data_IF_289053648012
#
_entry.id   IF_289053648012
#
_cell.length_a   1.000
_cell.length_b   1.000
_cell.length_c   1.000
_cell.angle_alpha   90.00
_cell.angle_beta   90.00
_cell.angle_gamma   90.00
#
_symmetry.space_group_name_H-M   'P 1'
#
loop_
_entity.id
_entity.type
_entity.pdbx_description
1 polymer ?
#
# COMPACT_ATOMS: atom_id res chain seq x y z
N UNK A 1 23.20 29.43 -23.02
CA UNK A 1 21.89 29.86 -22.45
C UNK A 1 21.10 28.90 -22.71
N UNK A 2 20.36 28.34 -21.71
CA UNK A 2 19.17 27.20 -21.80
C UNK A 2 17.95 27.90 -21.51
N UNK A 3 17.24 27.29 -22.62
CA UNK A 3 16.08 27.93 -23.55
C UNK A 3 15.08 26.67 -22.46
N UNK A 4 13.94 27.25 -21.53
CA UNK A 4 12.89 27.05 -21.01
C UNK A 4 12.34 26.72 -22.23
N UNK A 5 12.09 25.19 -22.89
CA UNK A 5 10.60 25.62 -24.05
C UNK A 5 9.41 24.88 -23.16
N UNK A 6 8.45 25.44 -22.95
CA UNK A 6 7.29 24.29 -22.50
C UNK A 6 6.30 24.47 -23.52
N UNK A 7 6.23 23.13 -23.91
CA UNK A 7 5.88 22.31 -24.80
C UNK A 7 4.82 21.71 -24.44
N UNK A 8 3.34 21.74 -25.00
CA UNK A 8 2.12 20.89 -24.15
C UNK A 8 1.85 19.83 -25.67
N UNK A 9 2.08 18.74 -24.95
CA UNK A 9 1.85 17.38 -26.28
C UNK A 9 0.99 17.09 -25.75
N UNK A 10 -0.16 17.37 -26.61
CA UNK A 10 -2.10 16.84 -26.59
C UNK A 10 -2.19 15.20 -26.38
N UNK A 11 -1.54 14.32 -26.52
CA UNK A 11 -1.56 12.95 -26.69
C UNK A 11 -1.39 12.40 -25.09
N UNK A 12 -0.80 12.73 -24.25
CA UNK A 12 -0.64 12.30 -23.09
C UNK A 12 -1.51 11.85 -22.15
N UNK A 13 -1.96 11.00 -21.05
CA UNK A 13 -3.34 10.89 -20.63
C UNK A 13 -2.92 11.83 -19.12
N UNK A 14 -4.23 12.20 -18.66
CA UNK A 14 -3.80 13.09 -17.65
C UNK A 14 -3.40 13.05 -16.02
N UNK A 15 -2.89 11.69 -16.31
CA UNK A 15 -2.34 10.85 -15.29
C UNK A 15 -0.77 11.12 -14.78
N UNK A 16 0.12 11.68 -16.09
CA UNK A 16 1.16 11.58 -16.60
C UNK A 16 1.47 13.36 -16.09
N UNK A 17 1.60 14.24 -15.36
CA UNK A 17 1.81 15.17 -14.95
C UNK A 17 3.37 16.17 -15.20
N UNK A 18 4.28 15.23 -14.74
CA UNK A 18 5.72 15.56 -14.68
C UNK A 18 6.43 14.93 -16.13
N UNK A 19 6.51 15.64 -16.97
CA UNK A 19 7.37 15.51 -18.25
C UNK A 19 8.54 16.68 -18.06
N UNK A 20 9.43 16.27 -17.71
CA UNK A 20 10.60 16.98 -17.66
C UNK A 20 11.39 17.05 -19.43
N UNK A 21 11.56 17.57 -19.89
CA UNK A 21 12.20 17.89 -21.14
C UNK A 21 13.13 18.54 -21.23
N UNK A 22 14.56 17.79 -20.85
CA UNK A 22 15.83 18.68 -21.18
C UNK A 22 16.33 18.80 -22.61
N UNK A 23 16.69 19.89 -22.89
CA UNK A 23 17.32 20.40 -24.08
C UNK A 23 18.61 20.61 -24.34
N UNK A 24 19.53 19.81 -25.13
CA UNK A 24 20.65 20.23 -24.69
C UNK A 24 21.70 20.56 -26.20
N UNK A 25 21.90 21.96 -26.61
CA UNK A 25 22.61 22.62 -27.68
C UNK A 25 24.22 22.27 -27.10
N UNK A 26 24.61 21.51 -28.30
CA UNK A 26 25.50 20.73 -28.83
C UNK A 26 26.38 22.65 -29.89
N UNK A 27 27.40 23.59 -29.59
CA UNK A 27 27.90 24.03 -30.60
C UNK A 27 28.56 23.20 -31.15
N UNK A 28 28.76 22.87 -32.40
CA UNK A 28 29.93 22.55 -33.58
C UNK A 28 30.47 22.90 -34.10
N UNK A 29 31.68 23.95 -33.99
CA UNK A 29 32.75 25.01 -35.00
C UNK A 29 32.92 24.15 -36.27
N UNK A 30 31.73 24.41 -37.10
CA UNK A 30 32.09 24.29 -38.52
C UNK A 30 31.12 25.25 -39.66
N UNK A 31 31.94 25.96 -40.72
CA UNK A 31 30.42 27.00 -41.44
C UNK A 31 30.36 25.91 -42.53
N UNK A 32 29.43 24.81 -42.18
CA UNK A 32 28.32 24.35 -43.27
C UNK A 32 27.63 23.34 -43.19
N UNK A 33 26.11 23.87 -42.89
CA UNK A 33 25.07 22.77 -42.10
C UNK A 33 24.85 22.26 -40.59
N UNK A 34 23.54 23.16 -40.11
CA UNK A 34 23.30 23.35 -38.82
C UNK A 34 22.34 21.81 -38.25
N UNK A 35 22.94 20.38 -38.50
CA UNK A 35 22.06 19.54 -38.80
C UNK A 35 21.10 19.19 -37.14
N UNK A 36 20.00 19.78 -36.90
CA UNK A 36 18.86 19.62 -35.25
C UNK A 36 18.66 18.02 -35.12
N UNK A 37 20.03 17.54 -34.42
CA UNK A 37 20.14 16.47 -34.28
C UNK A 37 18.79 16.01 -32.89
N UNK A 38 17.64 15.95 -32.55
CA UNK A 38 16.78 15.70 -31.47
C UNK A 38 17.01 14.67 -30.82
N UNK A 39 17.72 14.08 -29.78
CA UNK A 39 17.58 12.42 -29.27
C UNK A 39 16.44 12.84 -27.79
N UNK A 40 15.59 12.35 -28.39
CA UNK A 40 14.25 11.86 -27.47
C UNK A 40 14.48 10.55 -26.34
N UNK A 41 15.08 11.08 -25.21
CA UNK A 41 15.28 10.18 -24.35
C UNK A 41 13.69 10.29 -23.27
N UNK A 42 12.90 9.66 -23.72
CA UNK A 42 12.06 9.59 -22.57
C UNK A 42 11.67 8.47 -21.17
N UNK A 43 12.10 9.04 -20.05
CA UNK A 43 12.06 8.72 -19.06
C UNK A 43 10.36 8.69 -18.27
N UNK A 44 9.72 7.54 -18.61
CA UNK A 44 8.48 7.16 -17.87
C UNK A 44 8.55 6.57 -16.82
N UNK A 45 8.67 7.65 -15.54
CA UNK A 45 8.48 6.87 -13.97
C UNK A 45 7.23 6.41 -14.19
N UNK A 46 6.92 5.32 -13.87
CA UNK A 46 5.77 5.03 -14.18
C UNK A 46 5.54 4.58 -12.87
N UNK A 47 5.71 5.48 -11.63
CA UNK A 47 4.80 5.26 -10.43
C UNK A 47 3.17 4.91 -10.59
N UNK A 48 2.71 3.75 -10.94
CA UNK A 48 1.25 3.22 -11.02
C UNK A 48 0.65 3.58 -9.30
N UNK A 49 -0.33 4.11 -9.18
CA UNK A 49 -1.00 4.22 -8.24
C UNK A 49 -2.16 3.41 -8.31
N UNK A 50 -1.67 2.92 -7.36
CA UNK A 50 -1.93 1.36 -6.66
C UNK A 50 -3.25 1.84 -6.07
N UNK A 51 -4.50 2.10 -6.74
CA UNK A 51 -6.19 1.85 -6.44
C UNK A 51 -6.71 0.67 -6.25
N UNK A 52 -7.16 0.34 -4.88
CA UNK A 52 -7.99 -1.01 -4.83
C UNK A 52 -9.49 -0.66 -4.45
N UNK A 53 -10.28 -1.28 -5.16
CA UNK A 53 -12.05 -1.07 -5.40
C UNK A 53 -12.20 -2.04 -4.51
N UNK A 54 -12.87 -2.21 -3.47
CA UNK A 54 -13.60 -3.24 -2.83
C UNK A 54 -15.26 -2.64 -2.51
N UNK A 55 -16.04 -3.37 -2.93
CA UNK A 55 -17.50 -3.03 -3.28
C UNK A 55 -18.23 -4.38 -1.67
N UNK A 56 -18.73 -4.34 -0.91
CA UNK A 56 -19.59 -4.56 -0.17
C UNK A 56 -21.14 -4.20 0.03
N UNK A 57 -21.46 -5.62 -0.05
CA UNK A 57 -23.23 -5.82 -0.63
C UNK A 57 -23.74 -6.44 0.25
N UNK A 58 -24.91 -6.19 1.16
CA UNK A 58 -25.55 -7.05 1.68
C UNK A 58 -27.22 -6.62 1.56
N UNK A 59 -27.76 -7.78 1.82
CA UNK A 59 -29.54 -8.32 2.33
C UNK A 59 -29.51 -7.12 3.35
N UNK A 60 -30.69 -6.98 3.30
CA UNK A 60 -31.41 -6.02 4.71
C UNK A 60 -31.76 -6.78 5.44
N UNK A 61 -31.88 -8.18 5.32
CA UNK A 61 -31.79 -8.84 6.38
C UNK A 61 -30.62 -9.43 7.11
N UNK A 62 -29.64 -9.29 6.36
CA UNK A 62 -28.24 -9.78 6.62
C UNK A 62 -28.01 -8.37 7.55
N UNK A 63 -28.11 -7.29 6.59
CA UNK A 63 -27.67 -6.27 7.24
C UNK A 63 -28.18 -5.69 8.52
N UNK A 64 -29.22 -6.24 9.09
CA UNK A 64 -30.66 -5.87 10.35
C UNK A 64 -29.75 -6.92 11.18
N UNK A 65 -29.38 -8.36 10.99
CA UNK A 65 -28.99 -8.81 11.93
C UNK A 65 -27.38 -8.41 12.67
N UNK A 66 -26.53 -8.42 11.36
CA UNK A 66 -25.35 -7.67 11.46
C UNK A 66 -24.89 -6.11 12.15
N UNK A 67 -25.48 -5.62 12.02
CA UNK A 67 -25.80 -4.21 12.86
C UNK A 67 -26.60 -4.62 14.49
N UNK A 68 -27.53 -5.63 14.39
CA UNK A 68 -28.06 -5.72 15.99
C UNK A 68 -26.95 -6.53 16.51
N UNK A 69 -25.71 -7.63 16.39
CA UNK A 69 -24.54 -8.02 17.07
C UNK A 69 -23.70 -7.19 17.03
N UNK A 70 -23.87 -5.16 17.03
CA UNK A 70 -22.76 -4.81 16.90
C UNK A 70 -21.64 -5.21 16.11
N UNK A 71 -21.57 -5.54 14.59
CA UNK A 71 -20.39 -6.20 14.16
C UNK A 71 -20.19 -4.75 12.92
N UNK A 72 -19.09 -4.95 12.90
CA UNK A 72 -18.23 -3.57 11.67
C UNK A 72 -16.93 -4.59 11.06
N UNK A 73 -17.41 -3.69 9.98
CA UNK A 73 -16.19 -4.66 8.51
C UNK A 73 -15.32 -4.23 8.67
N UNK A 74 -14.02 -5.20 9.14
CA UNK A 74 -12.95 -4.89 8.71
C UNK A 74 -12.33 -5.55 7.39
N UNK A 75 -10.91 -4.48 7.02
CA UNK A 75 -10.41 -5.33 5.72
C UNK A 75 -9.57 -4.84 6.23
N UNK A 76 -8.42 -6.17 5.79
CA UNK A 76 -7.26 -6.35 5.77
C UNK A 76 -6.20 -6.25 4.98
N UNK A 77 -5.02 -6.11 4.58
CA UNK A 77 -4.02 -6.50 3.54
C UNK A 77 -2.92 -7.19 3.84
N UNK A 78 -2.78 -8.27 3.13
CA UNK A 78 -1.74 -9.13 3.09
C UNK A 78 -0.23 -9.09 3.03
N UNK A 79 0.79 -8.77 4.04
CA UNK A 79 2.17 -8.57 3.68
C UNK A 79 2.78 -9.99 3.68
N UNK A 80 4.14 -10.23 3.01
CA UNK A 80 4.56 -11.27 2.49
C UNK A 80 6.36 -10.55 3.24
N UNK A 81 7.00 -11.44 4.29
CA UNK A 81 8.21 -11.43 4.88
C UNK A 81 9.60 -12.07 4.14
N UNK A 82 10.39 -11.84 4.11
CA UNK A 82 11.71 -12.31 3.65
C UNK A 82 11.53 -13.74 3.60
N UNK A 83 11.07 -14.59 4.74
CA UNK A 83 10.93 -15.95 4.77
C UNK A 83 9.52 -16.38 3.76
N UNK A 84 8.54 -15.35 2.97
CA UNK A 84 7.68 -16.01 2.40
C UNK A 84 5.86 -15.81 3.42
N UNK A 85 6.67 -15.95 4.40
CA UNK A 85 5.11 -15.79 5.70
C UNK A 85 4.46 -14.90 5.21
N UNK A 86 3.17 -15.11 5.16
CA UNK A 86 2.18 -14.07 5.14
C UNK A 86 1.29 -14.11 5.97
N UNK A 87 1.16 -12.69 6.52
CA UNK A 87 0.35 -12.12 7.46
C UNK A 87 -0.72 -10.56 7.20
N UNK A 88 -1.59 -10.75 7.67
CA UNK A 88 -2.51 -9.77 7.23
C UNK A 88 -2.89 -8.83 8.88
N UNK A 89 -3.08 -7.25 8.30
CA UNK A 89 -3.11 -6.21 9.30
C UNK A 89 -4.65 -5.14 8.10
N UNK A 90 -5.29 -4.91 9.23
CA UNK A 90 -6.73 -4.04 9.15
C UNK A 90 -6.02 -2.87 8.70
N UNK A 91 -6.75 -2.57 6.86
CA UNK A 91 -6.06 -0.95 6.66
C UNK A 91 -7.39 0.08 6.98
N UNK A 92 -8.84 -1.36 7.11
CA UNK A 92 -10.15 -0.38 7.56
C UNK A 92 -11.09 -1.22 8.26
N UNK A 93 -11.44 -0.17 8.86
CA UNK A 93 -12.50 -0.44 9.58
C UNK A 93 -13.73 0.33 9.46
N UNK A 94 -14.82 -0.13 9.45
CA UNK A 94 -15.94 0.54 9.26
C UNK A 94 -16.83 0.83 10.42
N UNK A 95 -16.75 2.02 10.97
CA UNK A 95 -17.84 2.83 12.00
C UNK A 95 -19.38 2.30 12.03
N UNK A 96 -20.01 2.16 10.90
CA UNK A 96 -21.34 2.11 10.62
C UNK A 96 -21.23 1.09 9.47
N UNK A 97 -22.70 -0.09 9.74
CA UNK A 97 -22.76 -0.50 7.98
C UNK A 97 -23.87 0.11 6.79
N UNK A 98 -23.55 -0.09 6.05
CA UNK A 98 -24.36 0.58 5.05
C UNK A 98 -24.81 -1.18 3.95
N UNK A 99 -26.30 -0.84 2.79
CA UNK A 99 -26.71 -1.82 2.46
C UNK A 99 -25.47 -1.77 1.27
N UNK A 100 -24.72 -0.45 0.61
CA UNK A 100 -23.78 -0.73 0.00
C UNK A 100 -22.41 0.09 0.22
N UNK A 101 -21.86 -0.51 0.63
CA UNK A 101 -20.22 0.11 0.59
C UNK A 101 -19.15 0.27 -0.09
N UNK A 102 -18.29 1.04 0.13
CA UNK A 102 -17.07 1.07 -1.24
C UNK A 102 -16.03 1.44 -0.18
N UNK A 103 -15.02 0.60 0.06
CA UNK A 103 -13.62 0.73 0.48
C UNK A 103 -12.50 0.86 -1.03
N UNK A 104 -12.07 1.88 -0.69
CA UNK A 104 -11.30 2.29 -1.66
C UNK A 104 -9.44 3.31 -1.16
N UNK A 105 -8.53 2.44 -0.93
CA UNK A 105 -7.47 3.17 -0.48
C UNK A 105 -6.59 2.69 -1.74
N UNK A 106 -4.99 4.12 -1.66
CA UNK A 106 -4.28 4.14 -2.97
C UNK A 106 -3.10 3.46 -1.78
N UNK A 107 -2.72 2.51 -2.53
CA UNK A 107 -1.22 1.94 -1.90
C UNK A 107 -0.05 2.87 -1.63
N UNK A 108 0.15 3.57 -0.73
CA UNK A 108 1.18 4.92 -0.38
C UNK A 108 1.76 4.25 0.61
N UNK A 109 2.70 3.42 0.46
CA UNK A 109 3.55 2.98 1.53
C UNK A 109 4.59 3.68 1.91
N UNK A 110 5.18 3.78 3.21
CA UNK A 110 5.95 3.86 4.03
C UNK A 110 6.78 2.71 4.83
N UNK A 111 8.28 3.10 5.55
CA UNK A 111 8.83 2.45 6.17
C UNK A 111 8.84 3.33 7.69
N UNK A 112 9.19 2.52 8.27
CA UNK A 112 9.39 3.10 9.63
C UNK A 112 10.52 1.81 10.24
N UNK A 113 10.45 2.28 11.70
CA UNK A 113 11.33 0.96 12.45
C UNK A 113 11.08 0.73 13.95
N UNK A 114 11.49 -0.27 14.33
CA UNK A 114 11.34 -0.15 15.99
C UNK A 114 11.90 -1.14 16.70
N UNK A 115 12.99 -1.25 18.44
CA UNK A 115 13.53 -2.19 18.04
C UNK A 115 13.11 -2.93 19.26
N UNK A 116 12.07 -2.67 19.78
CA UNK A 116 10.96 -3.78 20.12
C UNK A 116 9.83 -3.83 19.71
N UNK A 117 8.99 -5.43 19.77
CA UNK A 117 7.69 -5.59 19.42
C UNK A 117 6.73 -5.32 20.31
N UNK A 118 6.00 -4.27 20.77
CA UNK A 118 5.17 -3.77 21.62
C UNK A 118 4.08 -5.19 21.92
N UNK A 119 3.89 -5.15 23.22
CA UNK A 119 2.83 -6.82 24.13
C UNK A 119 1.78 -6.75 22.70
N UNK A 120 0.87 -7.84 22.67
CA UNK A 120 -0.47 -7.82 21.96
C UNK A 120 -1.28 -6.98 22.31
N UNK A 121 -1.86 -6.09 21.69
CA UNK A 121 -2.88 -5.02 21.97
C UNK A 121 -2.14 -4.05 22.02
N UNK A 122 -0.64 -3.23 22.79
CA UNK A 122 -0.11 -2.12 22.79
C UNK A 122 -0.09 -1.68 21.73
N UNK A 123 -0.31 -0.02 21.51
CA UNK A 123 0.37 0.94 20.42
C UNK A 123 1.87 0.34 20.27
N UNK A 124 2.17 0.40 19.05
CA UNK A 124 3.61 0.68 18.33
C UNK A 124 3.95 2.28 18.35
N UNK A 125 5.21 2.32 19.48
CA UNK A 125 5.72 3.79 19.67
C UNK A 125 6.81 3.37 18.84
N UNK A 126 7.25 4.43 17.69
CA UNK A 126 8.11 4.17 16.98
C UNK A 126 9.03 4.98 17.02
N UNK A 127 10.17 4.56 16.68
CA UNK A 127 11.66 5.24 17.48
C UNK A 127 12.54 6.02 15.81
N UNK A 128 11.93 5.69 14.51
CA UNK A 128 12.45 6.07 13.21
C UNK A 128 11.29 7.27 12.94
N UNK A 129 11.34 8.49 11.52
CA UNK A 129 10.23 8.83 10.95
C UNK A 129 10.11 7.76 9.77
N UNK A 130 9.00 7.92 9.54
CA UNK A 130 8.63 7.50 8.24
C UNK A 130 8.91 7.80 7.26
N UNK A 131 9.02 7.08 6.30
CA UNK A 131 9.93 6.99 4.91
C UNK A 131 8.99 6.63 3.54
N UNK A 132 8.48 7.50 3.06
CA UNK A 132 7.34 7.56 1.92
C UNK A 132 8.43 6.49 0.75
N UNK A 133 7.96 5.25 -0.01
CA UNK A 133 8.58 4.76 -0.79
C UNK A 133 7.91 3.83 -1.45
N UNK A 134 7.98 3.89 -2.66
CA UNK A 134 7.28 2.75 -3.93
C UNK A 134 7.80 1.57 -3.67
N UNK A 135 6.96 0.87 -4.44
CA UNK A 135 7.78 -0.62 -4.81
C UNK A 135 9.15 -0.22 -5.69
N UNK A 136 9.83 -1.11 -5.68
CA UNK A 136 11.05 -1.13 -5.81
C UNK A 136 12.77 0.20 -5.46
N UNK A 137 11.66 0.86 -4.72
CA UNK A 137 12.48 1.92 -3.98
C UNK A 137 13.63 1.12 -2.94
N UNK A 138 14.53 1.55 -2.37
CA UNK A 138 15.82 1.14 -1.69
C UNK A 138 16.31 2.17 -0.73
N UNK A 139 16.18 1.99 0.50
CA UNK A 139 16.81 2.91 1.37
C UNK A 139 16.90 2.34 2.33
N UNK A 140 18.38 2.78 3.29
CA UNK A 140 19.40 2.57 4.20
C UNK A 140 19.04 2.90 5.27
N UNK A 141 19.15 2.77 6.34
CA UNK A 141 19.36 3.36 7.58
C UNK A 141 20.79 3.65 8.39
N UNK A 142 21.07 5.04 8.18
CA UNK A 142 22.60 5.49 8.89
C UNK A 142 22.53 5.21 10.00
N UNK A 143 23.46 5.49 10.74
CA UNK A 143 24.08 4.96 12.11
C UNK A 143 23.18 5.99 13.22
N UNK A 144 22.40 6.95 13.18
CA UNK A 144 21.64 7.83 13.23
C UNK A 144 20.38 7.37 13.88
N UNK A 145 19.81 5.84 12.65
CA UNK A 145 18.48 5.69 12.29
C UNK A 145 17.92 6.78 11.49
N UNK A 146 18.56 7.35 10.58
CA UNK A 146 17.77 8.14 9.66
C UNK A 146 17.75 7.40 8.54
N UNK A 147 16.26 7.34 7.50
CA UNK A 147 16.60 6.99 5.98
C UNK A 147 17.19 7.68 5.29
N UNK A 148 18.47 6.64 3.87
CA UNK A 148 18.96 7.39 3.68
C UNK A 148 18.91 7.17 1.78
N UNK A 149 18.50 7.82 0.97
CA UNK A 149 18.00 7.14 -0.15
C UNK A 149 19.33 6.19 -1.04
N UNK A 150 19.18 5.03 -1.64
CA UNK A 150 19.87 3.79 -1.85
C UNK A 150 19.67 3.51 -2.62
N UNK A 151 18.91 4.14 -4.07
CA UNK A 151 18.62 3.53 -5.38
C UNK A 151 19.05 2.72 -6.53
N UNK A 152 20.40 2.84 -5.80
CA UNK A 152 21.62 2.50 -6.98
C UNK A 152 21.74 0.81 -6.80
N UNK A 153 21.04 0.12 -5.16
CA UNK A 153 21.31 -1.31 -4.61
C UNK A 153 20.48 -2.10 -5.52
N UNK A 154 22.16 -2.88 -6.16
CA UNK A 154 22.06 -4.56 -6.78
C UNK A 154 20.98 -5.21 -6.18
N UNK A 155 21.11 -5.24 -5.26
CA UNK A 155 20.32 -6.06 -4.78
C UNK A 155 18.38 -5.95 -4.71
N UNK A 156 18.17 -4.45 -4.78
CA UNK A 156 16.68 -4.20 -4.76
C UNK A 156 16.14 -5.11 -5.49
N UNK A 157 14.47 -5.41 -4.65
CA UNK A 157 13.28 -6.02 -5.86
C UNK A 157 12.53 -5.26 -5.96
N UNK A 158 11.99 -5.29 -7.34
CA UNK A 158 11.25 -4.53 -8.07
C UNK A 158 9.82 -4.56 -7.27
N UNK A 159 9.69 -5.57 -6.83
CA UNK A 159 8.17 -5.46 -5.97
C UNK A 159 8.15 -5.28 -4.86
N UNK A 160 9.25 -5.21 -3.98
CA UNK A 160 9.34 -4.88 -2.57
C UNK A 160 9.90 -3.26 -2.23
N UNK A 161 9.18 -3.23 -0.99
CA UNK A 161 9.81 -2.33 -0.63
C UNK A 161 11.34 -2.34 0.65
N UNK A 162 12.35 -2.33 -0.39
CA UNK A 162 13.87 -2.30 -0.29
C UNK A 162 14.58 -1.85 1.09
N UNK A 163 15.18 -2.21 2.02
CA UNK A 163 16.18 -1.72 3.16
C UNK A 163 17.23 -2.41 2.32
N UNK A 164 18.33 -1.82 1.97
CA UNK A 164 19.60 -1.93 1.62
C UNK A 164 20.69 -2.31 2.54
N UNK A 165 20.33 -1.60 3.64
CA UNK A 165 21.61 -1.62 5.21
C UNK A 165 20.96 -0.95 6.12
N UNK A 166 21.01 -1.59 6.79
CA UNK A 166 20.64 -1.13 8.52
C UNK A 166 22.25 -1.00 9.06
N UNK A 167 22.15 0.42 8.64
CA UNK A 167 23.44 0.74 9.33
C UNK A 167 23.20 1.50 10.68
N UNK A 168 21.90 1.33 11.57
CA UNK A 168 21.50 1.78 12.77
C UNK A 168 22.49 1.02 14.41
N UNK A 169 22.79 1.51 14.89
CA UNK A 169 24.00 0.96 16.08
C UNK A 169 23.31 -0.82 16.60
N UNK A 170 21.65 -0.68 16.44
CA UNK A 170 21.09 -2.12 17.24
C UNK A 170 20.11 -2.56 15.89
N UNK A 171 19.76 -3.72 16.23
CA UNK A 171 19.16 -4.65 15.54
C UNK A 171 17.68 -3.87 14.79
N UNK A 172 16.76 -4.09 14.51
CA UNK A 172 15.91 -3.15 14.18
C UNK A 172 14.99 -3.98 13.34
N UNK A 173 13.45 -3.56 14.10
CA UNK A 173 12.05 -4.46 13.13
C UNK A 173 11.59 -3.64 12.42
N UNK A 174 11.28 -4.02 10.70
CA UNK A 174 11.12 -2.73 9.89
C UNK A 174 9.51 -2.90 10.24
N UNK A 175 9.08 -1.57 10.10
CA UNK A 175 7.43 -1.57 10.07
C UNK A 175 7.47 -1.10 8.48
N UNK A 176 5.89 -1.54 8.32
CA UNK A 176 5.36 -1.13 6.96
C UNK A 176 4.22 -0.18 7.26
N UNK A 177 3.72 0.76 6.52
CA UNK A 177 2.97 1.59 7.01
C UNK A 177 2.35 2.10 5.66
N UNK A 178 1.10 2.59 5.57
CA UNK A 178 0.28 3.29 4.33
C UNK A 178 -0.06 4.35 4.88
N UNK A 179 0.03 5.47 4.38
CA UNK A 179 -0.07 7.02 4.48
C UNK A 179 -1.91 7.13 3.70
N UNK A 180 -1.96 8.40 4.63
CA UNK A 180 -3.81 8.61 4.29
C UNK A 180 -3.59 9.65 3.12
N UNK A 181 -4.39 10.12 1.93
CA UNK A 181 -4.26 11.50 2.00
C UNK A 181 -3.84 12.76 2.52
N UNK A 182 -4.10 12.89 3.69
CA UNK A 182 -3.53 13.60 4.26
C UNK A 182 -2.22 13.79 4.90
N UNK A 183 -1.57 12.39 4.39
CA UNK A 183 -0.26 12.37 4.79
C UNK A 183 0.31 11.84 6.57
N UNK A 184 -0.64 11.02 7.06
CA UNK A 184 -0.70 10.90 7.99
C UNK A 184 -0.59 8.85 8.03
N UNK A 185 0.45 8.42 8.58
CA UNK A 185 0.84 7.11 8.31
C UNK A 185 0.44 6.04 9.32
N UNK A 186 -0.44 5.32 8.96
CA UNK A 186 -0.85 3.94 9.89
C UNK A 186 -0.34 2.75 9.21
N UNK A 187 0.38 2.24 10.75
CA UNK A 187 1.19 1.16 10.74
C UNK A 187 0.32 -0.59 9.74
N UNK A 188 0.70 -0.94 8.88
CA UNK A 188 0.15 -2.17 8.72
C UNK A 188 0.76 -3.61 8.40
N UNK A 189 2.02 -3.30 8.97
CA UNK A 189 2.34 -4.56 9.25
C UNK A 189 4.01 -4.32 10.30
N UNK A 190 4.35 -5.05 10.93
CA UNK A 190 5.63 -4.97 12.15
C UNK A 190 6.45 -6.08 11.83
N UNK A 191 7.55 -6.23 11.05
CA UNK A 191 8.53 -7.69 11.29
C UNK A 191 8.50 -8.23 12.44
N UNK A 192 8.05 -10.14 12.02
CA UNK A 192 8.89 -10.76 13.33
C UNK A 192 10.13 -10.94 13.22
N UNK A 193 10.66 -10.72 12.36
CA UNK A 193 12.11 -10.91 12.32
C UNK A 193 13.04 -8.93 12.78
N UNK A 194 14.14 -8.91 13.44
CA UNK A 194 14.70 -8.15 12.75
C UNK A 194 15.59 -8.02 12.17
N UNK A 195 15.90 -7.34 11.15
CA UNK A 195 16.88 -6.30 10.62
C UNK A 195 18.27 -6.70 11.09
N UNK A 196 19.46 -7.29 11.04
CA UNK A 196 20.17 -7.08 11.63
C UNK A 196 21.46 -6.28 11.24
N UNK A 197 21.82 -5.31 12.25
CA UNK A 197 23.16 -4.45 11.73
C UNK A 197 23.90 -4.67 10.71
N UNK A 198 23.96 -4.03 9.42
CA UNK A 198 24.37 -4.25 8.09
C UNK A 198 24.09 -4.55 7.09
N UNK A 199 23.16 -5.54 7.42
CA UNK A 199 22.34 -6.49 6.69
C UNK A 199 20.79 -5.72 5.99
N UNK A 200 20.55 -6.03 4.42
CA UNK A 200 19.24 -5.14 3.93
C UNK A 200 18.25 -6.47 4.23
N UNK A 201 17.02 -5.80 3.46
CA UNK A 201 15.59 -7.00 4.04
C UNK A 201 15.15 -6.33 2.65
N UNK A 202 13.73 -7.17 2.54
CA UNK A 202 12.89 -6.76 1.40
C UNK A 202 11.70 -7.40 1.64
N UNK A 203 10.96 -6.36 1.65
CA UNK A 203 9.58 -6.60 1.98
C UNK A 203 8.23 -6.21 1.08
N UNK A 204 7.23 -7.47 0.79
CA UNK A 204 6.69 -7.25 -0.34
C UNK A 204 5.38 -7.27 -0.42
N UNK A 205 4.36 -5.74 -0.33
CA UNK A 205 3.37 -5.78 -0.07
C UNK A 205 2.65 -6.84 -0.74
N UNK A 206 1.48 -7.79 -0.40
CA UNK A 206 0.57 -8.28 -0.95
C UNK A 206 -0.70 -7.96 -1.44
N UNK A 207 -1.28 -7.86 -2.63
CA UNK A 207 -2.51 -7.79 -2.96
C UNK A 207 -3.81 -8.53 -2.24
N UNK A 208 -3.54 -9.50 -1.32
CA UNK A 208 -4.14 -10.19 -1.30
C UNK A 208 -5.28 -9.38 0.02
N UNK A 209 -6.78 -9.12 0.02
CA UNK A 209 -7.20 -8.56 0.67
C UNK A 209 -7.72 -9.42 1.69
N UNK A 210 -8.06 -9.58 2.96
CA UNK A 210 -8.78 -10.42 3.71
C UNK A 210 -10.42 -9.34 4.36
N UNK A 211 -11.43 -10.08 4.32
CA UNK A 211 -12.59 -9.19 5.20
C UNK A 211 -12.98 -9.85 5.88
N UNK A 212 -13.60 -9.66 7.06
CA UNK A 212 -14.68 -10.22 7.66
C UNK A 212 -15.41 -9.20 9.19
N UNK A 213 -15.84 -9.57 9.22
CA UNK A 213 -16.93 -9.03 10.56
C UNK A 213 -16.64 -8.90 11.70
N UNK A 214 -16.32 -8.02 12.51
CA UNK A 214 -15.73 -8.40 14.14
C UNK A 214 -16.68 -7.45 15.14
N UNK A 215 -16.73 -7.67 16.41
CA UNK A 215 -17.49 -6.82 17.70
C UNK A 215 -16.44 -5.87 17.69
N UNK A 216 -17.15 -4.43 17.95
CA UNK A 216 -16.92 -3.24 18.63
C UNK A 216 -15.20 -2.81 18.02
N UNK A 217 -15.13 -1.71 18.17
CA UNK A 217 -13.68 -1.09 18.00
C UNK A 217 -12.48 -1.49 18.70
N UNK A 218 -11.32 -1.79 18.06
CA UNK A 218 -10.21 -2.30 18.82
C UNK A 218 -9.42 -0.92 19.07
N UNK A 219 -9.49 -0.30 20.32
CA UNK A 219 -9.49 0.50 20.46
C UNK A 219 -8.45 -0.27 22.18
N UNK A 220 -7.09 -0.75 21.48
CA UNK A 220 -5.67 -1.21 21.87
C UNK A 220 -5.88 -2.05 23.18
N UNK A 221 -6.60 -2.69 23.33
CA UNK A 221 -7.04 -2.85 24.78
C UNK A 221 -8.09 -3.90 25.40
N UNK A 222 -9.08 -4.41 24.07
CA UNK A 222 -10.09 -5.19 23.91
C UNK A 222 -10.06 -6.29 22.42
N UNK A 223 -10.02 -7.29 23.25
CA UNK A 223 -9.56 -8.85 22.35
C UNK A 223 -11.28 -8.71 22.53
N UNK A 224 -11.61 -8.98 20.80
CA UNK A 224 -13.29 -8.82 20.32
C UNK A 224 -13.77 -10.40 21.01
N UNK A 225 -14.87 -10.29 21.63
CA UNK A 225 -15.42 -11.39 22.18
C UNK A 225 -15.82 -12.24 20.77
N UNK A 226 -15.99 -12.06 19.60
CA UNK A 226 -16.99 -12.65 18.18
C UNK A 226 -16.26 -11.88 16.83
N UNK A 227 -15.96 -12.91 16.40
CA UNK A 227 -15.64 -12.61 14.74
C UNK A 227 -16.46 -13.65 13.63
N UNK A 228 -16.82 -12.93 12.53
CA UNK A 228 -17.10 -14.34 11.57
C UNK A 228 -15.77 -14.69 10.70
N UNK A 229 -15.98 -15.85 9.96
CA UNK A 229 -14.86 -16.74 9.58
C UNK A 229 -14.59 -15.03 8.25
N UNK A 230 -13.21 -15.55 8.23
CA UNK A 230 -12.48 -14.58 7.14
C UNK A 230 -12.54 -14.95 5.71
N UNK A 231 -12.69 -14.08 4.78
CA UNK A 231 -12.71 -14.09 3.53
C UNK A 231 -11.44 -13.66 2.73
N UNK A 232 -10.27 -14.04 1.87
CA UNK A 232 -9.63 -13.74 1.38
C UNK A 232 -9.59 -13.83 -0.02
N UNK A 233 -9.02 -12.58 -0.92
CA UNK A 233 -8.97 -12.74 -2.33
C UNK A 233 -7.95 -11.89 -3.02
N UNK A 234 -7.04 -12.28 -3.57
CA UNK A 234 -6.32 -11.79 -4.39
C UNK A 234 -6.91 -10.43 -5.75
N UNK A 235 -6.59 -9.15 -5.40
CA UNK A 235 -6.95 -7.79 -5.81
C UNK A 235 -6.19 -8.07 -6.62
N UNK A 236 -6.23 -7.54 -7.91
CA UNK A 236 -5.54 -7.13 -9.23
C UNK A 236 -5.99 -5.77 -9.53
N UNK A 237 -4.74 -5.14 -9.08
CA UNK A 237 -5.23 -3.35 -8.69
C UNK A 237 -4.97 -2.73 -10.23
N UNK A 238 -5.71 -2.02 -10.08
CA UNK A 238 -6.48 -0.95 -11.59
C UNK A 238 -6.88 -1.65 -11.95
N UNK A 239 -7.71 -2.72 -11.98
CA UNK A 239 -9.16 -3.38 -12.49
C UNK A 239 -10.02 -3.06 -11.46
N UNK A 240 -10.85 -4.35 -11.68
CA UNK A 240 -12.35 -4.24 -11.63
C UNK A 240 -12.60 -3.97 -10.12
N UNK A 241 -13.77 -3.71 -9.70
CA UNK A 241 -14.23 -3.58 -8.09
C UNK A 241 -14.27 -4.83 -7.97
N UNK A 242 -14.33 -5.57 -6.87
CA UNK A 242 -14.26 -6.91 -5.90
C UNK A 242 -15.26 -6.39 -5.29
N UNK A 243 -16.34 -7.68 -5.49
CA UNK A 243 -17.80 -7.26 -4.57
C UNK A 243 -17.91 -8.98 -4.19
N UNK A 244 -18.16 -8.22 -2.69
CA UNK A 244 -18.55 -8.94 -1.30
C UNK A 244 -19.68 -9.18 -0.81
N UNK A 245 -20.22 -10.23 0.02
CA UNK A 245 -21.07 -9.90 0.54
C UNK A 245 -21.34 -11.38 1.58
N UNK A 246 -22.39 -11.45 2.74
CA UNK A 246 -21.91 -12.27 4.01
C UNK A 246 -23.55 -12.53 4.16
N UNK A 247 -23.94 -13.76 4.03
CA UNK A 247 -25.02 -14.54 4.31
C UNK A 247 -24.93 -15.00 5.93
N UNK A 248 -25.69 -14.36 6.75
CA UNK A 248 -26.14 -14.45 8.33
C UNK A 248 -26.80 -15.60 8.25
N UNK A 249 -27.67 -16.11 7.38
CA UNK A 249 -28.53 -17.30 6.92
C UNK A 249 -27.15 -18.39 7.21
N UNK A 250 -26.31 -18.40 6.14
CA UNK A 250 -25.68 -19.56 6.10
C UNK A 250 -24.38 -19.41 6.73
N UNK A 251 -24.02 -18.42 7.56
CA UNK A 251 -23.08 -18.32 8.00
C UNK A 251 -22.03 -18.33 7.77
N UNK A 252 -21.58 -17.25 6.46
CA UNK A 252 -20.66 -17.81 5.54
C UNK A 252 -20.76 -16.45 4.48
N UNK A 253 -19.10 -16.15 4.43
CA UNK A 253 -19.03 -15.16 2.85
C UNK A 253 -19.48 -16.47 1.58
N UNK A 254 -20.54 -15.27 0.66
CA UNK A 254 -20.84 -15.76 -0.55
C UNK A 254 -19.51 -15.57 -1.24
N UNK A 255 -19.20 -16.15 -2.76
CA UNK A 255 -18.22 -16.34 -3.26
C UNK A 255 -18.06 -14.65 -4.00
N UNK A 256 -16.85 -14.20 -4.14
CA UNK A 256 -16.44 -12.71 -4.15
C UNK A 256 -16.75 -12.65 -5.93
N UNK A 257 -17.04 -11.62 -6.45
CA UNK A 257 -17.50 -11.72 -7.89
C UNK A 257 -17.30 -10.16 -8.43
N UNK A 258 -16.91 -10.34 -10.00
CA UNK A 258 -16.81 -8.75 -10.25
C UNK A 258 -17.70 -7.73 -11.06
N UNK A 259 -19.03 -8.64 -10.32
CA UNK A 259 -20.46 -7.72 -10.49
C UNK A 259 -21.47 -7.44 -9.68
N UNK A 260 -21.57 -6.46 -9.16
CA UNK A 260 -22.87 -6.80 -7.89
C UNK A 260 -23.39 -7.80 -7.67
N UNK A 261 -23.69 -8.03 -6.52
CA UNK A 261 -24.81 -9.21 -5.82
C UNK A 261 -26.20 -8.40 -6.51
N UNK A 262 -27.14 -9.67 -6.81
CA UNK A 262 -28.48 -9.16 -7.54
C UNK A 262 -29.14 -10.06 -6.00
N UNK A 263 -29.51 -9.38 -5.10
CA UNK A 263 -30.65 -9.53 -3.94
C UNK A 263 -32.21 -9.93 -4.25
N UNK A 264 -32.71 -10.68 -4.04
CA UNK A 264 -34.18 -10.50 -4.16
C UNK A 264 -35.08 -9.74 -3.26
N UNK A 265 -35.67 -8.76 -4.28
CA UNK A 265 -36.28 -7.64 -3.81
C UNK A 265 -37.22 -8.18 -2.32
N UNK A 266 -37.01 -7.42 -1.42
CA UNK A 266 -37.78 -7.80 0.07
C UNK A 266 -39.42 -7.33 -0.33
#
# INVERSE_FOLDING_TARGET
>A
MLVLLSIRVASIPPESRNVWIWVWRGYYPSPRHIALGIFLHLFVASSQLLIVWLSRQESDNDLKVLKQGGLQLQVAKSVADTSGTITYNVVYQSHDLAPNMTVQWTANYALNWITSIPNPGARVEYKGNWQSCNAGDSWDLDSTGSWQPNQNNPSAKKNCLNVGKNGYEENVYIVVGVADKSGHHSTIWVSPDKLLKNNGGEYEPLETVTVWYEEGTQTESMVSTQQTDTKSSTLNPGHDTLYVSYSTMKGKWLEPQPTPFTFPSS
#
